data_IF_047135255828
#
_entry.id   IF_047135255828
#
_cell.length_a   1.000
_cell.length_b   1.000
_cell.length_c   1.000
_cell.angle_alpha   90.00
_cell.angle_beta   90.00
_cell.angle_gamma   90.00
#
_symmetry.space_group_name_H-M   'P 1'
#
loop_
_entity.id
_entity.type
_entity.pdbx_description
1 polymer ?
#
# COMPACT_ATOMS: atom_id res chain seq x y z
N UNK A 1 10.65 -67.91 -42.16
CA UNK A 1 11.84 -66.72 -42.05
C UNK A 1 11.25 -65.72 -41.42
N UNK A 2 11.53 -65.37 -40.07
CA UNK A 2 10.28 -64.06 -38.92
C UNK A 2 11.74 -62.89 -38.91
N UNK A 3 11.09 -61.92 -38.91
CA UNK A 3 12.01 -60.67 -39.10
C UNK A 3 11.59 -60.15 -37.84
N UNK A 4 12.31 -59.72 -36.63
CA UNK A 4 12.00 -59.18 -35.32
C UNK A 4 12.60 -57.49 -35.57
N UNK A 5 11.50 -57.09 -35.48
CA UNK A 5 11.30 -55.88 -35.45
C UNK A 5 11.61 -55.57 -33.61
N UNK A 6 13.12 -55.18 -33.60
CA UNK A 6 13.25 -54.26 -32.18
C UNK A 6 12.81 -52.60 -32.08
N UNK A 7 11.78 -52.92 -31.27
CA UNK A 7 11.12 -51.58 -30.89
C UNK A 7 12.13 -51.29 -29.81
N UNK A 8 13.26 -49.90 -29.84
CA UNK A 8 14.12 -49.30 -29.06
C UNK A 8 12.80 -48.50 -28.26
N UNK A 9 12.68 -48.21 -27.48
CA UNK A 9 11.99 -47.51 -26.56
C UNK A 9 13.11 -45.81 -26.25
N UNK A 10 12.48 -45.37 -26.46
CA UNK A 10 13.24 -43.59 -26.46
C UNK A 10 12.49 -43.53 -23.99
N UNK A 11 13.00 -43.76 -23.81
CA UNK A 11 12.54 -43.56 -22.56
C UNK A 11 12.98 -41.99 -22.43
N UNK A 12 12.13 -41.07 -22.22
CA UNK A 12 12.01 -39.57 -22.05
C UNK A 12 11.99 -39.44 -20.58
N UNK A 13 13.16 -39.38 -19.85
CA UNK A 13 13.25 -38.63 -18.70
C UNK A 13 12.82 -37.41 -18.30
N UNK A 14 11.93 -37.27 -18.47
CA UNK A 14 11.09 -35.88 -17.83
C UNK A 14 11.64 -35.80 -16.23
N UNK A 15 12.81 -35.21 -16.18
CA UNK A 15 13.24 -34.36 -15.06
C UNK A 15 12.22 -33.28 -14.85
N UNK A 16 11.60 -33.47 -14.61
CA UNK A 16 10.18 -33.08 -13.77
C UNK A 16 11.52 -31.53 -12.97
N UNK A 17 11.74 -30.67 -13.01
CA UNK A 17 12.46 -29.59 -12.08
C UNK A 17 10.78 -29.51 -10.99
N UNK A 18 10.99 -29.69 -9.74
CA UNK A 18 10.40 -29.61 -9.00
C UNK A 18 10.07 -28.09 -8.64
N UNK A 19 9.37 -27.49 -9.04
CA UNK A 19 9.39 -25.89 -8.52
C UNK A 19 9.31 -26.33 -6.54
N UNK A 20 10.69 -26.24 -6.05
CA UNK A 20 10.77 -26.13 -4.55
C UNK A 20 10.17 -25.06 -4.27
N UNK A 21 8.88 -24.27 -4.75
CA UNK A 21 8.10 -23.38 -4.27
C UNK A 21 7.88 -24.15 -2.92
N UNK A 22 8.46 -22.76 -1.65
CA UNK A 22 8.76 -23.04 -0.37
C UNK A 22 6.64 -22.96 0.09
N UNK A 23 6.05 -23.98 0.79
CA UNK A 23 5.23 -23.61 0.55
C UNK A 23 4.87 -22.53 1.53
N UNK A 24 4.16 -21.19 0.92
CA UNK A 24 3.54 -20.03 1.84
C UNK A 24 3.08 -20.47 3.29
N UNK A 25 3.59 -20.18 4.30
CA UNK A 25 3.13 -20.19 5.52
C UNK A 25 2.29 -19.03 6.41
N UNK A 26 0.95 -18.66 6.39
CA UNK A 26 0.34 -17.78 6.85
C UNK A 26 0.62 -17.44 8.02
N UNK A 27 0.79 -18.61 9.07
CA UNK A 27 0.97 -18.25 10.26
C UNK A 27 2.19 -17.73 10.55
N UNK A 28 3.44 -18.14 9.62
CA UNK A 28 4.78 -17.42 9.73
C UNK A 28 4.78 -16.28 9.52
N UNK A 29 3.82 -16.18 8.24
CA UNK A 29 3.55 -14.16 8.12
C UNK A 29 2.73 -13.72 8.80
N UNK A 30 2.12 -13.86 10.14
CA UNK A 30 1.49 -13.16 10.90
C UNK A 30 1.96 -13.33 12.04
N UNK A 31 2.64 -14.26 12.77
CA UNK A 31 3.59 -14.54 13.54
C UNK A 31 5.21 -12.99 13.44
N UNK A 32 5.21 -13.00 12.13
CA UNK A 32 6.59 -12.22 11.68
C UNK A 32 6.05 -10.49 12.07
N UNK A 33 4.74 -10.46 11.84
CA UNK A 33 4.31 -9.03 11.71
C UNK A 33 3.69 -8.88 13.23
N UNK A 34 3.00 -9.86 13.51
CA UNK A 34 3.11 -9.25 14.95
C UNK A 34 3.91 -9.42 16.19
N UNK A 35 5.04 -9.60 15.85
CA UNK A 35 6.72 -9.57 16.22
C UNK A 35 7.13 -8.24 16.40
N UNK A 36 7.02 -7.73 14.68
CA UNK A 36 7.39 -6.29 14.35
C UNK A 36 6.55 -5.50 15.20
N UNK A 37 5.45 -5.51 15.23
CA UNK A 37 4.29 -4.50 15.83
C UNK A 37 5.02 -4.64 17.68
N UNK A 38 5.49 -5.68 17.96
CA UNK A 38 5.40 -5.92 19.69
C UNK A 38 6.57 -5.10 19.83
N UNK A 39 7.77 -5.03 18.79
CA UNK A 39 8.88 -4.11 18.88
C UNK A 39 8.17 -2.66 18.86
N UNK A 40 7.27 -2.44 17.82
CA UNK A 40 7.14 -0.76 17.84
C UNK A 40 6.31 -0.48 18.98
N UNK A 41 5.26 -1.36 19.89
CA UNK A 41 4.56 -1.00 20.92
C UNK A 41 5.56 -0.82 22.03
N UNK A 42 6.63 -1.79 22.08
CA UNK A 42 7.91 -1.43 22.87
C UNK A 42 8.30 0.06 23.10
N UNK A 43 8.93 0.31 21.92
CA UNK A 43 9.91 1.53 21.28
C UNK A 43 9.05 3.05 22.16
N UNK A 44 9.71 3.60 22.86
CA UNK A 44 9.32 4.75 22.99
C UNK A 44 8.90 5.63 22.65
N UNK A 45 10.12 6.08 21.34
CA UNK A 45 9.67 6.41 20.08
C UNK A 45 8.49 7.01 19.60
N UNK A 46 8.12 5.79 19.77
CA UNK A 46 6.82 5.41 18.69
C UNK A 46 5.61 5.80 19.64
N UNK A 47 5.75 6.34 21.05
CA UNK A 47 5.00 6.79 21.51
C UNK A 47 4.13 8.27 21.41
N UNK A 48 2.84 8.16 21.27
CA UNK A 48 2.14 10.15 20.78
C UNK A 48 1.46 9.47 21.29
N UNK A 49 0.31 11.33 21.26
CA UNK A 49 -0.78 11.26 21.88
C UNK A 49 -1.67 10.11 21.50
N UNK A 50 -2.50 9.84 22.63
CA UNK A 50 -3.66 8.96 22.40
C UNK A 50 -2.73 7.22 21.94
N UNK A 51 -1.46 7.08 22.24
CA UNK A 51 -1.05 5.67 22.25
C UNK A 51 -0.14 5.27 21.21
N UNK A 52 0.90 4.14 20.86
CA UNK A 52 1.10 4.36 19.74
C UNK A 52 0.85 4.53 18.17
N UNK A 53 2.45 5.02 17.86
CA UNK A 53 1.94 6.28 16.79
C UNK A 53 1.90 4.69 15.49
N UNK A 54 0.66 5.14 14.41
CA UNK A 54 0.81 3.96 13.02
C UNK A 54 1.83 4.39 11.99
N UNK A 55 2.70 4.41 12.08
CA UNK A 55 3.65 4.52 11.26
C UNK A 55 3.05 4.07 9.94
N UNK A 56 3.87 5.13 8.70
CA UNK A 56 3.39 4.84 7.02
C UNK A 56 4.25 3.21 7.32
N UNK A 57 5.59 2.59 7.86
CA UNK A 57 6.28 1.62 7.14
C UNK A 57 5.97 0.27 8.18
N UNK A 58 5.46 0.57 9.32
CA UNK A 58 4.99 -0.35 10.81
C UNK A 58 3.64 -0.42 10.34
N UNK A 59 2.93 0.27 10.85
CA UNK A 59 1.22 0.00 11.63
C UNK A 59 0.51 -0.24 10.24
N UNK A 60 0.77 1.26 9.62
CA UNK A 60 -0.21 0.63 8.16
C UNK A 60 -0.05 -0.53 7.67
N UNK A 61 1.38 -1.25 7.15
CA UNK A 61 1.28 -2.15 6.45
C UNK A 61 0.67 -3.32 7.37
N UNK A 62 0.76 -3.16 8.88
CA UNK A 62 -0.03 -4.23 9.74
C UNK A 62 -1.15 -4.43 8.90
N UNK A 63 -1.88 -3.10 9.94
CA UNK A 63 -3.49 -2.66 9.91
C UNK A 63 -3.94 -3.49 8.37
N UNK A 64 -3.02 -2.84 7.34
CA UNK A 64 -3.61 -3.72 6.12
C UNK A 64 -3.45 -5.44 5.67
N UNK A 65 -2.31 -5.71 6.13
CA UNK A 65 -2.65 -7.35 6.08
C UNK A 65 -2.84 -8.38 6.78
N UNK A 66 -2.94 -7.72 8.28
CA UNK A 66 -3.10 -8.63 9.51
C UNK A 66 -4.14 -9.34 8.91
N UNK A 67 -5.34 -8.11 8.96
CA UNK A 67 -7.04 -8.54 9.50
C UNK A 67 -7.52 -9.44 8.25
N UNK A 68 -6.64 -9.61 6.96
CA UNK A 68 -6.51 -10.86 5.78
C UNK A 68 -6.25 -12.16 6.81
N UNK A 69 -5.12 -12.39 6.91
CA UNK A 69 -4.27 -13.08 7.71
C UNK A 69 -4.92 -14.16 8.86
N UNK A 70 -5.52 -12.78 9.67
CA UNK A 70 -6.27 -13.66 10.78
C UNK A 70 -7.30 -14.33 10.68
N UNK A 71 -8.70 -13.89 9.02
CA UNK A 71 -9.13 -14.32 8.71
C UNK A 71 -8.61 -15.62 7.69
N UNK A 72 -7.63 -16.00 7.68
CA UNK A 72 -7.24 -16.96 6.30
C UNK A 72 -7.10 -18.15 7.65
N UNK A 73 -6.46 -17.73 8.75
CA UNK A 73 -6.03 -18.57 10.02
C UNK A 73 -7.16 -18.93 10.75
N UNK A 74 -8.28 -18.23 10.50
CA UNK A 74 -9.41 -18.74 11.40
C UNK A 74 -9.98 -18.14 12.96
N UNK A 75 -8.91 -17.15 12.76
CA UNK A 75 -8.43 -16.40 14.02
C UNK A 75 -9.76 -15.19 14.67
N UNK A 76 -10.78 -15.51 15.83
CA UNK A 76 -12.10 -15.42 15.58
C UNK A 76 -11.85 -13.65 16.18
N UNK A 77 -10.93 -13.29 17.12
CA UNK A 77 -10.57 -11.85 17.41
C UNK A 77 -9.68 -11.42 16.95
N UNK A 78 -9.27 -10.15 17.20
CA UNK A 78 -8.15 -9.01 16.37
C UNK A 78 -7.14 -8.91 17.74
N UNK A 79 -5.92 -9.06 17.30
CA UNK A 79 -4.73 -9.13 17.86
C UNK A 79 -5.01 -7.46 18.81
N UNK A 80 -4.29 -7.77 19.89
CA UNK A 80 -3.75 -6.71 20.84
C UNK A 80 -3.30 -5.44 20.13
N UNK A 81 -2.55 -5.76 18.81
CA UNK A 81 -1.55 -4.56 18.21
C UNK A 81 -2.97 -4.16 17.19
N UNK A 82 -3.24 -4.70 16.64
CA UNK A 82 -4.99 -4.62 15.74
C UNK A 82 -6.06 -3.19 16.60
N UNK A 83 -6.21 -3.85 17.56
CA UNK A 83 -7.00 -2.82 18.56
C UNK A 83 -6.09 -1.78 18.95
N UNK A 84 -5.49 -1.93 19.70
CA UNK A 84 -4.33 -0.40 19.95
C UNK A 84 -4.45 0.27 18.93
N UNK A 85 -3.65 -0.22 17.83
CA UNK A 85 -3.44 1.02 17.11
C UNK A 85 -4.49 1.37 16.44
N UNK A 86 -5.85 0.92 16.45
CA UNK A 86 -7.07 1.24 16.06
C UNK A 86 -7.84 2.23 16.82
N UNK A 87 -7.64 2.04 18.46
CA UNK A 87 -8.12 2.75 19.33
C UNK A 87 -7.46 4.16 19.17
N UNK A 88 -6.07 4.24 19.18
CA UNK A 88 -5.17 5.17 18.99
C UNK A 88 -5.41 6.37 17.69
N UNK A 89 -5.98 5.50 16.79
CA UNK A 89 -6.57 6.57 15.69
C UNK A 89 -7.76 6.61 15.67
N UNK A 90 -8.81 6.07 16.39
CA UNK A 90 -9.95 6.55 17.03
C UNK A 90 -10.11 7.94 17.95
N UNK A 91 -9.38 7.77 19.38
CA UNK A 91 -8.71 8.88 20.30
C UNK A 91 -8.42 9.88 19.72
N UNK A 92 -7.15 10.13 18.77
CA UNK A 92 -6.85 11.30 18.19
C UNK A 92 -7.79 11.67 17.17
N UNK A 93 -8.54 11.18 16.60
CA UNK A 93 -9.78 11.89 15.59
C UNK A 93 -10.50 12.51 16.50
N UNK A 94 -11.52 11.82 17.73
CA UNK A 94 -12.03 12.16 18.90
C UNK A 94 -11.46 13.74 19.02
N UNK A 95 -10.49 13.69 19.70
CA UNK A 95 -9.79 14.50 20.34
C UNK A 95 -9.39 16.02 19.36
N UNK A 96 -9.08 15.42 18.23
CA UNK A 96 -8.84 16.41 17.08
C UNK A 96 -7.05 16.42 17.38
N UNK A 97 -6.68 15.56 17.78
CA UNK A 97 -4.72 15.94 18.14
C UNK A 97 -4.16 15.49 17.08
N UNK A 98 -3.32 16.07 17.03
CA UNK A 98 -2.01 15.87 16.40
C UNK A 98 -1.05 14.51 16.51
N UNK A 99 -0.70 13.21 15.64
CA UNK A 99 -0.07 12.11 15.55
C UNK A 99 1.48 12.72 16.00
N UNK A 100 2.11 13.88 15.55
CA UNK A 100 3.30 14.19 15.43
C UNK A 100 3.16 15.28 16.72
N UNK A 101 3.69 15.10 17.70
CA UNK A 101 3.66 16.08 18.80
C UNK A 101 5.15 16.53 19.14
N UNK A 102 5.78 16.77 18.57
CA UNK A 102 7.18 17.19 18.55
C UNK A 102 6.88 18.85 18.51
N UNK A 103 7.90 19.47 18.98
CA UNK A 103 8.14 20.90 18.34
C UNK A 103 8.02 21.02 16.99
N UNK A 104 9.01 20.51 16.01
CA UNK A 104 9.47 20.00 15.09
C UNK A 104 8.51 20.27 14.14
N UNK A 105 7.48 19.41 14.14
CA UNK A 105 5.96 19.16 13.42
C UNK A 105 5.50 20.35 13.81
N UNK A 106 5.28 21.40 14.42
CA UNK A 106 4.09 22.43 14.41
C UNK A 106 4.89 23.56 13.43
N UNK A 107 6.23 23.24 12.99
CA UNK A 107 6.00 24.23 11.98
C UNK A 107 5.93 24.02 10.61
N UNK A 108 5.94 24.38 9.89
CA UNK A 108 6.09 24.47 7.99
C UNK A 108 7.67 23.97 7.72
N UNK A 109 7.79 23.29 7.08
CA UNK A 109 6.88 22.44 5.88
C UNK A 109 6.39 21.39 6.77
N UNK A 110 6.82 20.94 7.40
CA UNK A 110 6.30 19.53 8.32
C UNK A 110 5.27 19.76 8.44
N UNK A 111 4.75 20.80 9.72
CA UNK A 111 3.65 21.34 9.95
C UNK A 111 2.39 20.93 8.80
N UNK A 112 2.24 20.79 7.70
CA UNK A 112 1.11 20.10 6.37
C UNK A 112 1.41 19.13 6.19
N UNK A 113 3.00 18.46 6.55
CA UNK A 113 3.30 17.51 5.52
C UNK A 113 2.74 16.08 6.81
N UNK A 114 2.94 16.42 7.99
CA UNK A 114 2.29 15.67 9.11
C UNK A 114 0.98 15.75 8.84
N UNK A 115 -0.08 16.58 8.87
CA UNK A 115 -1.33 16.80 8.76
C UNK A 115 -1.66 15.92 7.21
N UNK A 116 -1.04 15.48 6.36
CA UNK A 116 -1.27 15.38 5.25
C UNK A 116 -1.61 13.63 4.73
N UNK A 117 -0.01 13.66 6.12
CA UNK A 117 0.33 11.91 6.20
C UNK A 117 -0.77 11.37 7.25
N UNK A 118 -1.22 12.27 8.06
CA UNK A 118 -1.90 11.70 9.53
C UNK A 118 -3.60 11.36 8.86
N UNK A 119 -3.98 12.22 8.10
CA UNK A 119 -5.40 12.56 7.61
C UNK A 119 -5.58 11.03 6.63
N UNK A 120 -4.71 11.20 5.70
CA UNK A 120 -4.96 10.02 4.91
C UNK A 120 -4.67 8.49 5.67
N UNK A 121 -4.29 8.04 6.07
CA UNK A 121 -3.86 7.34 6.86
C UNK A 121 -4.59 6.95 8.04
N UNK A 122 -5.29 8.00 8.65
CA UNK A 122 -6.69 7.68 9.19
C UNK A 122 -7.47 7.43 8.81
N UNK A 123 -8.09 8.45 7.18
CA UNK A 123 -9.16 7.90 7.01
C UNK A 123 -9.08 6.48 6.48
N UNK A 124 -7.97 6.19 5.63
CA UNK A 124 -7.85 5.02 5.16
C UNK A 124 -8.18 3.43 5.86
N UNK A 125 -7.47 3.25 7.21
CA UNK A 125 -7.37 2.44 8.29
C UNK A 125 -8.84 2.17 8.78
N UNK A 126 -9.36 3.66 9.57
CA UNK A 126 -10.85 3.54 9.90
C UNK A 126 -11.56 3.64 8.56
N UNK A 127 -12.00 3.38 7.70
CA UNK A 127 -12.63 2.97 6.92
C UNK A 127 -12.50 1.71 6.54
N UNK A 128 -11.12 0.73 5.92
CA UNK A 128 -11.08 -0.04 5.95
C UNK A 128 -11.25 -1.35 7.32
N UNK A 129 -11.14 -0.64 8.42
CA UNK A 129 -11.56 -1.19 9.96
C UNK A 129 -13.21 -1.40 10.05
N UNK A 130 -13.87 -0.52 9.13
CA UNK A 130 -15.48 -0.74 9.25
C UNK A 130 -16.13 -1.80 9.13
N UNK A 131 -16.93 -2.45 9.65
CA UNK A 131 -18.21 -3.42 9.47
C UNK A 131 -19.49 -3.22 9.45
N UNK A 132 -19.83 -1.70 9.54
CA UNK A 132 -21.16 -1.75 8.87
C UNK A 132 -20.97 -0.91 7.45
N UNK A 133 -22.59 -1.02 6.98
CA UNK A 133 -22.64 -0.32 5.47
C UNK A 133 -22.89 1.14 5.55
N UNK A 134 -22.65 2.00 7.01
CA UNK A 134 -22.54 2.75 7.25
C UNK A 134 -21.45 3.22 7.89
N UNK A 135 -20.60 4.60 7.63
CA UNK A 135 -19.73 5.00 8.21
C UNK A 135 -20.06 5.52 9.47
N UNK A 136 -18.90 5.48 10.68
CA UNK A 136 -18.98 5.84 12.02
C UNK A 136 -18.89 7.10 11.93
N UNK A 137 -19.38 7.92 13.02
CA UNK A 137 -18.86 9.12 13.01
C UNK A 137 -17.38 9.66 13.38
N UNK A 138 -16.42 8.81 14.06
CA UNK A 138 -15.00 9.26 13.93
C UNK A 138 -14.77 8.80 13.08
N UNK A 139 -15.19 8.34 11.73
CA UNK A 139 -14.38 7.59 10.48
C UNK A 139 -14.76 9.14 9.50
N UNK A 140 -16.13 9.43 9.56
CA UNK A 140 -16.49 10.73 8.73
C UNK A 140 -15.52 11.88 9.57
N UNK A 141 -15.37 12.38 10.58
CA UNK A 141 -14.35 13.22 11.15
C UNK A 141 -13.20 13.26 10.38
N UNK A 142 -12.46 11.73 10.43
CA UNK A 142 -11.65 11.23 9.88
C UNK A 142 -11.46 11.82 8.21
N UNK A 143 -12.68 11.56 7.44
CA UNK A 143 -12.42 11.77 5.85
C UNK A 143 -12.69 13.26 6.16
N UNK A 144 -13.18 14.17 6.76
CA UNK A 144 -13.36 15.40 7.01
C UNK A 144 -12.60 16.03 6.97
N UNK A 145 -11.44 15.72 7.78
CA UNK A 145 -10.19 15.91 7.93
C UNK A 145 -8.78 15.99 6.59
N UNK A 146 -9.58 15.12 5.90
CA UNK A 146 -8.93 14.68 5.14
C UNK A 146 -8.64 15.57 3.82
N UNK A 147 -10.17 15.48 3.37
CA UNK A 147 -10.40 16.62 2.49
C UNK A 147 -10.03 18.00 3.33
N UNK A 148 -9.99 18.53 4.29
CA UNK A 148 -9.37 19.54 4.63
C UNK A 148 -8.01 20.26 4.42
N UNK A 149 -7.09 18.60 4.53
CA UNK A 149 -5.87 18.46 4.16
C UNK A 149 -5.72 19.04 2.33
N UNK A 150 -6.41 18.37 2.09
CA UNK A 150 -6.21 18.38 0.22
C UNK A 150 -6.17 19.98 -0.02
N UNK A 151 -4.69 19.87 -1.26
CA UNK A 151 -4.49 21.17 -1.34
C UNK A 151 -6.05 21.46 -2.42
N UNK A 152 -6.31 22.87 -2.79
CA UNK A 152 -7.68 22.93 -3.67
C UNK A 152 -6.95 24.06 -4.68
N UNK A 153 -5.84 24.46 -4.84
CA UNK A 153 -5.05 25.22 -5.87
C UNK A 153 -3.88 24.75 -6.24
N UNK A 154 -2.68 25.66 -6.87
CA UNK A 154 -1.88 25.59 -7.43
C UNK A 154 -1.34 24.32 -8.42
N UNK A 155 0.13 23.83 -8.67
CA UNK A 155 -0.17 22.87 -9.21
C UNK A 155 0.25 21.20 -8.69
N UNK A 156 -0.06 21.29 -7.45
CA UNK A 156 -0.50 19.86 -6.72
C UNK A 156 -1.96 19.96 -6.31
N UNK A 157 -2.44 21.46 -7.14
CA UNK A 157 -4.11 20.82 -6.85
C UNK A 157 -4.53 19.34 -6.59
N UNK A 158 -5.50 18.78 -5.78
CA UNK A 158 -5.66 17.51 -5.80
C UNK A 158 -5.41 16.42 -4.53
N UNK A 159 -3.91 16.58 -4.34
CA UNK A 159 -2.97 16.27 -4.02
C UNK A 159 -2.73 16.76 -1.83
N UNK A 160 -1.76 15.85 -1.21
CA UNK A 160 -1.69 16.46 -0.15
C UNK A 160 -0.61 16.69 -0.30
N UNK A 161 0.41 17.58 1.29
CA UNK A 161 1.18 17.40 1.76
C UNK A 161 2.07 16.11 2.24
N UNK A 162 2.92 15.84 1.95
CA UNK A 162 3.71 14.94 2.42
C UNK A 162 5.02 14.34 2.91
N UNK A 163 5.37 13.84 3.52
CA UNK A 163 7.00 13.88 4.24
C UNK A 163 7.97 13.87 2.98
N UNK A 164 8.74 14.24 3.29
CA UNK A 164 10.38 14.67 2.29
C UNK A 164 11.37 14.73 3.26
N UNK A 165 11.88 13.65 3.12
CA UNK A 165 12.64 13.19 4.26
C UNK A 165 14.23 12.75 3.31
N UNK A 166 13.89 12.18 2.07
CA UNK A 166 14.62 12.18 1.09
C UNK A 166 15.03 10.26 1.55
N UNK A 167 13.96 9.90 2.05
CA UNK A 167 13.74 8.26 2.69
C UNK A 167 12.94 7.50 1.36
N UNK A 168 13.21 7.02 -0.05
CA UNK A 168 12.67 6.59 -0.68
C UNK A 168 11.99 5.15 -0.20
N UNK A 169 11.25 4.65 -0.53
CA UNK A 169 9.84 5.37 -1.67
C UNK A 169 8.77 6.07 -0.59
N UNK A 170 8.87 6.46 0.45
CA UNK A 170 7.82 6.46 0.88
C UNK A 170 7.69 8.07 1.54
N UNK A 171 8.95 8.48 1.63
CA UNK A 171 8.85 10.10 2.15
C UNK A 171 9.87 11.36 1.50
N UNK A 172 10.09 11.24 0.22
CA UNK A 172 10.41 11.84 -1.04
C UNK A 172 9.53 12.94 -1.37
N UNK A 173 10.28 13.54 -1.98
CA UNK A 173 9.43 14.51 -3.09
C UNK A 173 7.91 14.17 -3.98
N UNK A 174 8.58 12.95 -4.08
CA UNK A 174 7.97 12.20 -5.40
C UNK A 174 7.02 11.71 -4.52
N UNK A 175 6.80 11.03 -3.51
CA UNK A 175 5.66 10.67 -2.61
C UNK A 175 4.56 11.05 -2.43
N UNK A 176 4.12 12.47 -2.05
CA UNK A 176 3.25 13.24 -2.45
C UNK A 176 2.10 12.70 -3.26
N UNK A 177 2.58 11.77 -4.52
CA UNK A 177 1.70 11.28 -5.28
C UNK A 177 1.31 9.67 -4.80
N UNK A 178 2.53 9.23 -4.12
CA UNK A 178 1.96 7.94 -3.29
C UNK A 178 0.71 8.15 -2.50
N UNK A 179 1.14 9.17 -1.07
CA UNK A 179 -0.29 9.58 -0.77
C UNK A 179 -1.70 9.64 -1.34
N UNK A 180 -1.45 10.63 -2.35
CA UNK A 180 -2.45 10.42 -3.16
C UNK A 180 -3.42 9.43 -3.53
N UNK A 181 -2.47 8.30 -3.84
CA UNK A 181 -3.09 7.40 -4.14
C UNK A 181 -3.63 5.97 -2.75
N UNK A 182 -2.93 6.39 -1.74
CA UNK A 182 -3.82 5.94 -0.47
C UNK A 182 -5.05 6.78 -0.11
N UNK A 183 -5.42 7.96 -0.68
CA UNK A 183 -6.38 8.20 -0.17
C UNK A 183 -7.52 8.20 -1.15
N UNK A 184 -6.92 7.88 -2.45
CA UNK A 184 -7.57 7.29 -3.74
C UNK A 184 -8.38 5.96 -2.92
N UNK A 185 -7.04 5.64 -2.37
CA UNK A 185 -8.09 4.23 -1.31
C UNK A 185 -8.34 4.01 0.06
N UNK A 186 -8.33 5.37 0.07
CA UNK A 186 -9.27 5.05 1.73
C UNK A 186 -10.84 5.78 1.48
N UNK A 187 -11.04 6.60 0.32
CA UNK A 187 -12.28 7.20 -0.52
C UNK A 187 -12.54 5.27 -1.03
N UNK A 188 -12.26 4.41 -1.45
CA UNK A 188 -12.66 3.59 -2.78
C UNK A 188 -13.43 2.25 -0.98
N UNK A 189 -12.65 2.55 0.03
CA UNK A 189 -12.64 1.49 1.51
C UNK A 189 -14.48 2.56 2.08
N UNK A 190 -14.69 3.19 1.45
CA UNK A 190 -15.86 4.04 2.33
C UNK A 190 -17.02 3.83 1.35
N UNK A 191 -18.42 3.98 2.09
CA UNK A 191 -19.33 3.22 2.06
C UNK A 191 -19.93 4.04 0.36
N UNK A 192 -20.99 3.45 -0.26
CA UNK A 192 -21.37 4.15 -1.40
C UNK A 192 -22.13 5.63 -1.26
N UNK A 193 -22.77 5.19 0.18
CA UNK A 193 -23.53 6.09 0.33
C UNK A 193 -22.46 7.78 0.73
N UNK A 194 -21.63 7.33 1.14
CA UNK A 194 -20.66 8.54 1.48
C UNK A 194 -19.83 9.01 -0.29
N UNK A 195 -19.17 7.93 -0.78
CA UNK A 195 -18.43 8.44 -2.14
C UNK A 195 -19.86 9.15 -2.85
N UNK A 196 -20.78 8.68 -2.73
CA UNK A 196 -22.05 9.27 -4.26
C UNK A 196 -21.79 10.75 -4.11
N UNK A 197 -21.85 11.14 -2.54
CA UNK A 197 -22.34 12.39 -2.15
C UNK A 197 -21.42 13.76 -3.07
N UNK A 198 -22.25 14.69 -3.64
CA UNK A 198 -21.62 15.75 -5.13
C UNK A 198 -20.49 16.80 -4.42
N UNK A 199 -20.12 16.92 -3.14
CA UNK A 199 -18.92 17.35 -2.24
C UNK A 199 -18.39 16.48 -2.52
N UNK A 200 -18.02 15.04 -2.16
CA UNK A 200 -16.91 13.98 -1.97
C UNK A 200 -16.82 14.02 -3.54
N UNK A 201 -17.69 13.77 -4.35
CA UNK A 201 -17.16 13.83 -5.81
C UNK A 201 -16.53 14.66 -6.66
N UNK A 202 -16.82 15.94 -6.27
CA UNK A 202 -15.58 16.89 -6.65
C UNK A 202 -14.46 16.79 -5.98
N UNK A 203 -14.52 16.68 -4.76
CA UNK A 203 -12.99 16.75 -4.20
C UNK A 203 -12.24 14.72 -5.02
N UNK A 204 -12.80 14.04 -5.37
CA UNK A 204 -12.23 12.69 -6.01
C UNK A 204 -11.91 13.03 -7.40
N UNK A 205 -13.30 13.92 -7.99
CA UNK A 205 -12.79 14.98 -9.65
C UNK A 205 -11.30 15.58 -9.38
N UNK A 206 -11.10 16.19 -8.50
CA UNK A 206 -10.00 16.98 -8.16
C UNK A 206 -8.35 15.94 -8.04
N UNK A 207 -8.97 15.04 -6.94
CA UNK A 207 -7.81 13.75 -7.12
C UNK A 207 -7.56 13.42 -8.22
N UNK A 208 -8.73 12.73 -8.84
CA UNK A 208 -8.09 12.30 -10.18
C UNK A 208 -7.32 12.68 -11.36
N UNK A 209 -7.91 14.22 -11.63
CA UNK A 209 -7.13 15.08 -12.35
C UNK A 209 -5.13 14.77 -11.81
N UNK A 210 -5.55 14.96 -10.79
CA UNK A 210 -3.57 15.28 -9.93
C UNK A 210 -2.80 13.67 -10.42
N UNK A 211 -3.72 12.50 -10.49
CA UNK A 211 -2.92 11.40 -10.08
C UNK A 211 -3.25 11.37 -12.10
N UNK A 212 -4.09 11.55 -12.98
CA UNK A 212 -3.56 11.36 -14.28
C UNK A 212 -2.76 12.31 -15.26
N UNK A 213 -2.71 13.52 -14.44
CA UNK A 213 -1.67 14.50 -14.83
C UNK A 213 -0.15 14.42 -14.60
N UNK A 214 -0.23 13.40 -13.17
CA UNK A 214 1.10 13.34 -13.21
C UNK A 214 2.17 12.12 -12.71
N UNK A 215 1.06 10.93 -13.67
CA UNK A 215 1.66 9.88 -13.71
C UNK A 215 3.31 9.74 -14.39
N UNK A 216 3.24 10.27 -15.52
CA UNK A 216 4.83 10.24 -15.89
C UNK A 216 6.00 10.84 -15.39
N UNK A 217 5.90 11.08 -14.65
CA UNK A 217 7.08 12.19 -13.99
C UNK A 217 7.41 11.02 -12.40
N UNK A 218 6.34 10.24 -12.48
CA UNK A 218 6.69 9.35 -10.81
C UNK A 218 7.64 7.69 -11.12
N UNK A 219 8.50 7.38 -10.21
CA UNK A 219 8.87 6.58 -10.31
C UNK A 219 7.68 5.07 -10.50
N UNK A 220 8.36 4.01 -10.90
CA UNK A 220 7.06 2.79 -10.89
C UNK A 220 6.63 2.29 -9.73
N UNK A 221 7.43 2.36 -9.06
CA UNK A 221 6.22 1.89 -7.40
C UNK A 221 5.39 2.73 -7.19
N UNK A 222 5.40 4.42 -7.42
CA UNK A 222 4.38 5.10 -6.85
C UNK A 222 3.22 4.55 -8.08
N UNK A 223 3.83 4.16 -9.84
CA UNK A 223 2.73 4.11 -10.71
C UNK A 223 1.86 3.01 -10.59
N UNK A 224 2.95 1.88 -9.84
CA UNK A 224 1.88 0.44 -9.36
C UNK A 224 1.06 0.93 -8.54
N UNK A 225 0.68 1.52 -7.70
CA UNK A 225 -0.07 2.25 -6.68
C UNK A 225 -1.56 2.18 -7.53
N UNK A 226 -1.44 2.86 -8.42
CA UNK A 226 -2.74 3.01 -9.33
C UNK A 226 -3.35 1.68 -10.29
N UNK A 227 -2.54 0.79 -10.11
CA UNK A 227 -3.12 -0.34 -10.61
C UNK A 227 -3.93 -0.51 -9.63
N UNK A 228 -3.84 -1.05 -8.33
CA UNK A 228 -4.82 -1.18 -6.77
C UNK A 228 -5.70 -0.22 -7.13
N UNK A 229 -5.78 1.47 -7.04
CA UNK A 229 -6.77 2.46 -7.41
C UNK A 229 -7.77 2.19 -8.12
N UNK A 230 -7.16 1.47 -9.72
CA UNK A 230 -7.83 1.31 -10.30
C UNK A 230 -8.76 -0.02 -10.25
N UNK A 231 -8.65 -0.81 -9.58
CA UNK A 231 -9.46 -2.27 -8.68
C UNK A 231 -10.40 -1.56 -8.37
N UNK A 232 -10.06 -0.66 -7.50
CA UNK A 232 -10.90 -0.47 -6.39
C UNK A 232 -11.82 1.29 -6.62
N UNK A 233 -11.33 2.19 -7.55
CA UNK A 233 -12.14 3.61 -7.52
C UNK A 233 -11.75 3.86 -9.10
N UNK A 234 -12.19 3.02 -9.91
CA UNK A 234 -11.91 3.07 -11.69
C UNK A 234 -12.04 4.50 -12.19
N UNK A 235 -12.96 5.64 -11.41
CA UNK A 235 -13.29 7.28 -11.50
C UNK A 235 -12.05 7.78 -11.15
N UNK A 236 -11.45 7.06 -10.81
CA UNK A 236 -10.14 7.79 -9.92
C UNK A 236 -9.02 7.61 -11.26
N UNK A 237 -8.92 6.24 -11.75
CA UNK A 237 -7.88 5.72 -12.66
C UNK A 237 -8.36 4.61 -13.43
N UNK A 238 -8.93 4.75 -14.89
CA UNK A 238 -9.51 4.34 -15.51
C UNK A 238 -8.95 2.77 -15.74
N UNK A 239 -9.06 1.27 -16.13
CA UNK A 239 -8.82 0.57 -16.36
C UNK A 239 -8.16 0.41 -17.80
N UNK A 240 -8.63 1.29 -18.51
CA UNK A 240 -7.86 1.48 -19.52
C UNK A 240 -6.21 1.82 -20.43
N UNK A 241 -5.95 2.62 -18.91
CA UNK A 241 -4.63 2.79 -19.01
C UNK A 241 -3.93 1.88 -18.13
N UNK A 242 -4.34 0.99 -17.38
CA UNK A 242 -3.53 -0.31 -16.62
C UNK A 242 -2.54 -0.85 -17.82
N UNK A 243 -3.27 -1.29 -19.08
CA UNK A 243 -2.28 -2.00 -19.38
C UNK A 243 -0.62 -1.95 -19.53
N UNK A 244 -0.24 -0.66 -20.59
CA UNK A 244 0.71 -0.33 -20.39
C UNK A 244 1.89 -0.26 -19.03
N UNK A 245 1.08 -0.46 -17.33
CA UNK A 245 1.58 -0.89 -16.65
C UNK A 245 1.95 -1.59 -15.85
N UNK A 246 1.14 -2.63 -16.38
CA UNK A 246 1.44 -4.33 -16.40
C UNK A 246 2.23 -4.91 -17.39
N UNK A 247 2.09 -4.74 -18.68
CA UNK A 247 3.36 -4.72 -19.35
C UNK A 247 5.01 -4.50 -19.16
N UNK A 248 5.08 -3.04 -18.04
CA UNK A 248 6.50 -2.29 -18.01
C UNK A 248 6.60 -2.96 -16.68
N UNK A 249 5.71 -3.49 -15.73
CA UNK A 249 6.33 -4.26 -14.84
C UNK A 249 6.81 -5.52 -14.68
N UNK A 250 5.57 -6.49 -16.08
CA UNK A 250 6.31 -7.69 -16.27
C UNK A 250 7.60 -8.02 -16.71
N UNK A 251 8.05 -6.65 -17.76
CA UNK A 251 9.43 -6.48 -18.37
C UNK A 251 10.50 -6.37 -17.53
N UNK A 252 10.14 -5.99 -16.56
CA UNK A 252 11.18 -5.91 -15.11
C UNK A 252 11.26 -7.07 -14.40
N UNK A 253 10.73 -8.02 -14.38
CA UNK A 253 10.85 -9.24 -13.97
C UNK A 253 12.21 -9.97 -14.03
N UNK A 254 12.70 -10.73 -13.40
CA UNK A 254 14.29 -10.81 -12.46
C UNK A 254 13.99 -12.61 -13.60
N UNK A 255 15.03 -13.50 -13.60
CA UNK A 255 15.26 -14.83 -14.03
C UNK A 255 14.72 -15.57 -13.33
N UNK A 256 15.29 -15.10 -11.68
CA UNK A 256 15.19 -15.88 -10.68
C UNK A 256 12.94 -15.52 -10.20
N UNK A 257 12.03 -14.77 -11.00
CA UNK A 257 10.87 -14.45 -10.60
C UNK A 257 10.56 -12.95 -9.95
N UNK A 258 11.87 -12.45 -8.97
CA UNK A 258 11.67 -11.32 -8.59
C UNK A 258 11.57 -9.98 -9.35
N UNK A 259 11.86 -9.14 -8.47
CA UNK A 259 11.64 -7.80 -8.98
C UNK A 259 12.60 -7.00 -7.99
N UNK A 260 13.58 -6.34 -8.41
CA UNK A 260 14.59 -5.27 -7.55
C UNK A 260 14.25 -4.25 -7.53
N UNK A 261 14.59 -3.79 -6.21
CA UNK A 261 14.09 -2.01 -5.75
C UNK A 261 15.02 -0.95 -6.88
N UNK A 262 15.89 -1.37 -7.60
CA UNK A 262 16.46 -0.26 -8.27
C UNK A 262 15.29 -0.27 -9.60
N UNK A 263 14.53 -1.19 -10.19
CA UNK A 263 13.73 -1.55 -10.97
C UNK A 263 12.35 -0.38 -11.00
N UNK A 264 12.20 -0.16 -9.68
CA UNK A 264 10.99 0.73 -9.43
C UNK A 264 10.90 2.10 -9.16
N UNK A 265 12.75 2.19 -9.20
CA UNK A 265 12.89 3.95 -9.00
C UNK A 265 12.62 4.75 -10.35
N UNK A 266 13.12 5.57 -10.52
CA UNK A 266 14.27 5.95 -10.07
C UNK A 266 14.61 6.32 -8.45
N UNK A 267 15.57 6.33 -8.03
CA UNK A 267 15.34 6.49 -6.48
C UNK A 267 17.05 7.60 -6.62
N UNK A 268 16.96 8.47 -5.19
CA UNK A 268 18.21 8.97 -4.98
C UNK A 268 18.88 8.07 -4.39
N UNK A 269 20.15 8.01 -4.33
CA UNK A 269 21.28 7.07 -3.21
C UNK A 269 21.12 7.79 -1.80
N UNK A 270 20.85 6.78 -1.22
CA UNK A 270 21.02 7.22 0.24
C UNK A 270 22.78 6.51 0.62
N UNK A 271 22.81 6.88 1.59
CA UNK A 271 24.74 7.31 2.04
C UNK A 271 24.89 6.23 2.64
N UNK A 272 23.94 5.58 3.62
CA UNK A 272 23.64 4.57 4.88
C UNK A 272 22.81 2.88 3.71
N UNK A 273 22.25 3.09 3.12
CA UNK A 273 21.28 2.16 2.88
C UNK A 273 21.66 2.27 0.48
N UNK A 274 22.72 1.33 0.68
CA UNK A 274 22.55 0.88 -1.14
C UNK A 274 21.64 0.15 -1.60
N UNK A 275 21.25 0.81 -3.08
CA UNK A 275 20.02 -0.38 -3.24
C UNK A 275 20.49 -1.44 -3.84
N UNK A 276 20.28 -2.80 -3.75
CA UNK A 276 20.09 -4.10 -4.11
C UNK A 276 19.88 -4.15 -5.36
N UNK A 277 20.85 -4.48 -6.32
CA UNK A 277 21.02 -4.97 -7.88
C UNK A 277 20.26 -6.34 -7.89
N UNK A 278 20.17 -6.95 -6.70
CA UNK A 278 19.32 -8.62 -6.84
C UNK A 278 17.56 -8.54 -6.52
N UNK A 279 16.67 -9.44 -7.26
CA UNK A 279 15.54 -9.11 -6.30
C UNK A 279 15.40 -9.22 -4.63
N UNK A 280 14.15 -8.25 -4.46
CA UNK A 280 13.73 -7.98 -3.00
C UNK A 280 12.76 -7.91 -2.89
N UNK A 281 12.67 -8.65 -1.61
CA UNK A 281 11.15 -9.58 -1.09
C UNK A 281 10.57 -8.21 -1.16
N UNK A 282 10.56 -6.94 -0.55
CA UNK A 282 9.87 -5.58 -1.00
C UNK A 282 9.04 -5.79 -2.39
N UNK A 283 10.24 -5.53 -3.13
CA UNK A 283 9.58 -4.98 -4.82
C UNK A 283 9.06 -6.20 -5.14
N UNK A 284 9.39 -7.44 -4.91
CA UNK A 284 8.65 -8.31 -5.41
C UNK A 284 7.29 -8.13 -5.24
N UNK A 285 6.88 -8.00 -3.70
CA UNK A 285 5.90 -7.76 -2.74
C UNK A 285 4.32 -7.00 -3.51
N UNK A 286 5.33 -5.58 -3.74
CA UNK A 286 4.84 -4.66 -4.47
C UNK A 286 3.93 -4.95 -5.90
N UNK A 287 5.18 -5.69 -6.96
CA UNK A 287 4.20 -5.68 -7.87
C UNK A 287 3.43 -7.09 -7.90
N UNK A 288 4.11 -7.93 -7.18
CA UNK A 288 2.87 -8.99 -7.26
C UNK A 288 1.62 -8.55 -6.53
N UNK A 289 1.61 -7.80 -5.65
CA UNK A 289 -0.26 -7.57 -5.32
C UNK A 289 -0.43 -6.13 -6.46
N UNK A 290 -0.09 -5.64 -6.59
CA UNK A 290 0.05 -4.34 -8.25
C UNK A 290 -0.85 -5.37 -9.20
N UNK A 291 0.05 -6.21 -9.73
CA UNK A 291 -0.50 -6.96 -10.75
C UNK A 291 -1.65 -8.12 -10.74
N UNK A 292 -2.10 -8.43 -9.62
CA UNK A 292 -3.57 -9.51 -8.77
C UNK A 292 -4.33 -8.17 -8.60
N UNK A 293 -4.08 -7.33 -8.24
CA UNK A 293 -5.43 -5.90 -8.17
C UNK A 293 -5.19 -5.69 -9.94
N UNK A 294 -4.59 -5.66 -10.23
CA UNK A 294 -5.00 -5.57 -12.05
C UNK A 294 -5.49 -6.18 -12.74
N UNK A 295 -5.75 -7.49 -12.03
CA UNK A 295 -7.07 -9.02 -12.55
C UNK A 295 -6.19 -9.81 -13.02
N UNK A 296 -4.24 -10.03 -12.68
CA UNK A 296 -3.54 -11.09 -13.13
C UNK A 296 -3.98 -12.03 -11.97
N UNK A 297 -4.09 -13.36 -12.59
CA UNK A 297 -4.73 -14.74 -11.64
C UNK A 297 -3.38 -14.81 -11.05
N UNK A 298 -3.56 -15.96 -9.92
CA UNK A 298 -2.40 -16.48 -9.27
C UNK A 298 -1.64 -17.24 -9.80
N UNK A 299 -2.29 -18.17 -11.19
CA UNK A 299 -1.79 -19.22 -11.41
C UNK A 299 -0.67 -18.68 -12.51
N UNK A 300 -0.81 -17.63 -12.96
CA UNK A 300 -0.04 -16.53 -14.07
C UNK A 300 1.53 -16.82 -13.77
N UNK A 301 2.59 -17.26 -14.60
CA UNK A 301 3.72 -17.64 -14.41
C UNK A 301 4.45 -16.89 -13.59
N UNK A 302 4.14 -15.25 -13.89
CA UNK A 302 4.71 -14.23 -12.96
C UNK A 302 4.46 -14.25 -11.69
N UNK A 303 3.61 -14.59 -11.28
CA UNK A 303 3.08 -14.62 -10.15
C UNK A 303 3.03 -16.16 -9.28
#
# INVERSE_FOLDING_TARGET
>A
MTNALRAAGILLLLSGASAWGTSWKPRLAAEYLDAREKDWFAWQVAKSAGGTCVSCHTGMTYLLARPALRKLLGEAQPTQYETGLLAGLKERTEKNQRMFGSASFAKEPLASQGEGVQSILTALLLARSESSPTMSPVTEQAFSRMWTAQKREGPTKGAWAWFDFNDDPYETQDSAYYGATLAALAVAAAPASYRDQPDVKARVNELAGYLQSGEEGQPLHNRLMLLWVSASMPDAWPKSRCGKLVDEALGKQQADGGWTMESLGPWKEHPEAAISSGSNNYATAVVAVALEQAGLKTSHPAL
#
